data_IF_434863645047
#
_entry.id   IF_434863645047
#
_cell.length_a   1.000
_cell.length_b   1.000
_cell.length_c   1.000
_cell.angle_alpha   90.00
_cell.angle_beta   90.00
_cell.angle_gamma   90.00
#
_symmetry.space_group_name_H-M   'P 1'
#
loop_
_entity.id
_entity.type
_entity.pdbx_description
1 polymer ?
#
# COMPACT_ATOMS: atom_id res chain seq x y z
N UNK A 1 1.86 -21.04 -62.13
CA UNK A 1 3.23 -20.97 -61.15
C UNK A 1 3.01 -19.87 -60.12
N UNK A 2 3.10 -20.46 -58.68
CA UNK A 2 2.92 -19.29 -57.61
C UNK A 2 4.48 -19.54 -56.97
N UNK A 3 5.09 -18.24 -56.92
CA UNK A 3 6.35 -18.08 -56.94
C UNK A 3 6.60 -18.08 -55.16
N UNK A 4 7.02 -19.00 -54.97
CA UNK A 4 7.36 -19.25 -53.42
C UNK A 4 8.14 -18.07 -52.93
N UNK A 5 7.60 -17.22 -51.74
CA UNK A 5 8.77 -16.07 -51.38
C UNK A 5 8.98 -16.82 -50.58
N UNK A 6 10.53 -16.85 -50.40
CA UNK A 6 11.53 -17.41 -49.42
C UNK A 6 11.14 -16.78 -48.02
N UNK A 7 11.18 -17.34 -46.94
CA UNK A 7 10.93 -16.95 -45.70
C UNK A 7 12.18 -16.78 -45.28
N UNK A 8 12.62 -15.66 -44.68
CA UNK A 8 14.01 -15.06 -44.34
C UNK A 8 13.81 -15.59 -42.62
N UNK A 9 14.49 -16.48 -42.28
CA UNK A 9 14.88 -17.16 -40.78
C UNK A 9 15.89 -16.16 -40.02
N UNK A 10 15.54 -16.37 -38.72
CA UNK A 10 16.74 -15.56 -38.10
C UNK A 10 17.99 -16.21 -37.74
N UNK A 11 19.04 -15.30 -37.79
CA UNK A 11 20.01 -16.34 -37.98
C UNK A 11 20.53 -16.38 -36.30
N UNK A 12 21.51 -17.52 -35.49
CA UNK A 12 21.41 -17.81 -34.70
C UNK A 12 22.45 -16.55 -33.83
N UNK A 13 23.30 -16.00 -34.80
CA UNK A 13 24.07 -14.65 -34.15
C UNK A 13 22.91 -13.43 -33.94
N UNK A 14 22.32 -13.18 -34.42
CA UNK A 14 21.08 -12.26 -34.48
C UNK A 14 20.25 -12.45 -33.18
N UNK A 15 20.07 -13.22 -32.56
CA UNK A 15 19.17 -14.41 -31.63
C UNK A 15 20.40 -13.95 -30.20
N UNK A 16 21.41 -13.82 -30.50
CA UNK A 16 22.22 -14.16 -29.32
C UNK A 16 22.93 -12.40 -28.78
N UNK A 17 22.63 -11.48 -30.28
CA UNK A 17 22.90 -10.22 -29.72
C UNK A 17 21.75 -9.21 -29.78
N UNK A 18 20.65 -9.82 -29.73
CA UNK A 18 19.40 -9.14 -29.55
C UNK A 18 18.90 -9.98 -27.65
N UNK A 19 19.38 -10.81 -27.23
CA UNK A 19 19.41 -11.16 -26.13
C UNK A 19 20.18 -10.32 -24.99
N UNK A 20 21.89 -10.24 -25.75
CA UNK A 20 22.74 -9.45 -25.04
C UNK A 20 22.01 -7.76 -24.62
N UNK A 21 21.43 -7.21 -26.09
CA UNK A 21 20.60 -5.92 -25.31
C UNK A 21 20.01 -6.19 -24.59
N UNK A 22 18.83 -7.05 -24.84
CA UNK A 22 17.89 -7.32 -23.82
C UNK A 22 18.21 -6.79 -22.45
N UNK A 23 18.90 -8.21 -22.30
CA UNK A 23 19.53 -8.08 -21.04
C UNK A 23 20.29 -6.80 -20.43
N UNK A 24 20.82 -5.98 -20.86
CA UNK A 24 21.65 -4.64 -20.75
C UNK A 24 20.44 -3.90 -20.34
N UNK A 25 19.63 -4.01 -21.14
CA UNK A 25 18.31 -3.09 -20.96
C UNK A 25 17.16 -3.22 -19.53
N UNK A 26 16.98 -4.58 -19.37
CA UNK A 26 16.47 -5.11 -18.41
C UNK A 26 17.59 -5.17 -16.91
N UNK A 27 18.80 -4.57 -16.92
CA UNK A 27 19.76 -4.36 -15.84
C UNK A 27 19.27 -3.08 -15.50
N UNK A 28 19.14 -2.12 -16.53
CA UNK A 28 19.19 -0.66 -16.29
C UNK A 28 17.66 -0.25 -15.84
N UNK A 29 16.86 -1.08 -16.17
CA UNK A 29 15.30 -1.34 -15.69
C UNK A 29 14.82 -1.55 -14.45
N UNK A 30 15.63 -2.20 -13.60
CA UNK A 30 14.86 -3.13 -12.50
C UNK A 30 14.97 -1.75 -11.41
N UNK A 31 16.04 -1.07 -11.20
CA UNK A 31 16.55 -0.06 -9.80
C UNK A 31 14.77 1.05 -9.97
N UNK A 32 15.02 1.10 -11.53
CA UNK A 32 13.78 2.03 -11.22
C UNK A 32 12.18 1.72 -10.98
N UNK A 33 11.84 0.61 -11.07
CA UNK A 33 10.80 -0.27 -10.54
C UNK A 33 10.63 -0.27 -9.31
N UNK A 34 11.76 -0.12 -8.40
CA UNK A 34 11.59 -0.54 -6.60
C UNK A 34 11.00 0.84 -6.36
N UNK A 35 11.28 1.81 -6.57
CA UNK A 35 11.43 3.31 -6.48
C UNK A 35 9.84 3.78 -6.67
N UNK A 36 9.14 3.63 -7.88
CA UNK A 36 8.03 3.79 -7.77
C UNK A 36 7.00 2.53 -7.60
N UNK A 37 7.49 1.46 -7.07
CA UNK A 37 6.35 0.46 -6.00
C UNK A 37 6.42 1.20 -4.43
N UNK A 38 7.33 1.89 -4.50
CA UNK A 38 7.92 2.22 -2.94
C UNK A 38 6.80 3.25 -2.69
N UNK A 39 6.90 4.06 -3.53
CA UNK A 39 6.49 5.87 -4.02
C UNK A 39 4.87 5.68 -4.21
N UNK A 40 4.20 4.64 -4.68
CA UNK A 40 3.26 3.55 -4.80
C UNK A 40 2.26 3.37 -3.59
N UNK A 41 2.88 2.62 -3.02
CA UNK A 41 2.50 2.30 -1.68
C UNK A 41 2.43 3.06 -0.76
N UNK A 42 3.80 4.14 -0.39
CA UNK A 42 3.44 5.74 0.37
C UNK A 42 2.49 6.26 0.22
N UNK A 43 2.10 6.68 -1.08
CA UNK A 43 0.87 7.49 -1.34
C UNK A 43 -0.60 6.75 -1.34
N UNK A 44 -0.24 5.25 -1.22
CA UNK A 44 -1.91 4.55 -0.95
C UNK A 44 -2.42 4.51 0.10
N UNK A 45 -1.51 4.42 1.38
CA UNK A 45 -0.85 4.42 2.58
C UNK A 45 -1.70 5.73 3.09
N UNK A 46 -1.09 7.02 2.71
CA UNK A 46 -0.97 8.15 2.77
C UNK A 46 -2.69 8.25 2.91
N UNK A 47 -2.88 8.03 1.46
CA UNK A 47 -4.65 8.45 1.24
C UNK A 47 -5.57 7.53 1.90
N UNK A 48 -5.24 6.53 2.33
CA UNK A 48 -6.48 5.23 3.68
C UNK A 48 -5.93 6.23 4.69
N UNK A 49 -4.81 7.05 5.32
CA UNK A 49 -4.85 7.37 6.26
C UNK A 49 -5.66 8.91 6.45
N UNK A 50 -5.59 9.45 5.15
CA UNK A 50 -6.40 10.79 5.09
C UNK A 50 -8.13 10.56 5.14
N UNK A 51 -8.85 9.40 4.40
CA UNK A 51 -9.77 8.65 4.53
C UNK A 51 -10.51 8.57 5.92
N UNK A 52 -9.66 7.90 6.56
CA UNK A 52 -9.73 7.37 8.13
C UNK A 52 -10.10 8.64 9.04
N UNK A 53 -9.43 9.38 8.73
CA UNK A 53 -9.49 11.07 9.30
C UNK A 53 -10.67 11.68 9.14
N UNK A 54 -11.26 11.56 7.64
CA UNK A 54 -11.99 12.47 7.07
C UNK A 54 -13.38 11.57 8.03
N UNK A 55 -13.18 10.27 7.78
CA UNK A 55 -14.80 9.19 8.60
C UNK A 55 -15.03 9.34 9.80
N UNK A 56 -13.65 9.41 10.31
CA UNK A 56 -13.49 9.84 11.73
C UNK A 56 -14.20 10.79 12.24
N UNK A 57 -13.83 12.18 11.11
CA UNK A 57 -14.14 13.35 11.62
C UNK A 57 -15.87 13.45 11.37
N UNK A 58 -16.40 12.79 10.52
CA UNK A 58 -18.03 12.47 10.29
C UNK A 58 -18.78 12.16 11.13
N UNK A 59 -17.68 11.25 11.52
CA UNK A 59 -18.46 10.40 12.44
C UNK A 59 -18.76 11.12 14.49
N UNK A 60 -17.57 11.61 14.52
CA UNK A 60 -17.53 12.34 15.63
C UNK A 60 -18.65 13.32 15.25
N UNK A 61 -18.46 14.01 14.30
CA UNK A 61 -20.11 15.13 14.50
C UNK A 61 -21.25 14.28 14.53
N UNK A 62 -21.39 12.96 13.73
CA UNK A 62 -22.77 12.50 13.79
C UNK A 62 -22.74 11.94 14.86
N UNK A 63 -22.27 11.29 15.53
CA UNK A 63 -22.58 10.84 17.21
C UNK A 63 -22.23 11.82 18.26
N UNK A 64 -21.82 13.25 17.61
CA UNK A 64 -21.76 13.94 18.35
C UNK A 64 -20.49 13.53 19.83
N UNK A 65 -19.97 12.78 19.60
CA UNK A 65 -18.61 12.28 20.58
C UNK A 65 -17.27 12.06 20.44
N UNK A 66 -16.33 11.87 21.11
CA UNK A 66 -15.26 12.14 20.72
C UNK A 66 -14.45 10.88 19.76
N UNK A 67 -14.21 10.92 18.74
CA UNK A 67 -13.53 9.89 18.26
C UNK A 67 -11.95 10.06 18.36
N UNK A 68 -11.16 8.68 18.12
CA UNK A 68 -9.67 9.09 18.80
C UNK A 68 -9.56 7.28 17.39
N UNK A 69 -7.86 8.22 16.72
CA UNK A 69 -7.21 7.21 15.85
C UNK A 69 -6.03 6.68 16.68
N UNK A 70 -5.69 5.50 16.47
CA UNK A 70 -4.28 5.23 17.42
C UNK A 70 -3.80 4.19 16.04
N UNK A 71 -2.62 3.70 16.73
CA UNK A 71 -1.83 3.06 16.03
C UNK A 71 -2.36 1.33 16.55
N UNK A 72 -2.30 0.40 15.48
CA UNK A 72 -2.59 -0.70 15.78
C UNK A 72 -1.73 -1.68 15.00
N UNK A 73 -0.72 -2.20 15.99
CA UNK A 73 0.51 -2.91 15.29
C UNK A 73 0.13 -4.81 14.72
N UNK A 74 -1.30 -4.95 15.16
CA UNK A 74 -1.89 -6.20 15.41
C UNK A 74 -3.14 -6.49 14.88
N UNK A 75 -3.38 -5.81 13.47
CA UNK A 75 -4.88 -5.63 13.12
C UNK A 75 -5.60 -7.15 13.10
N UNK A 76 -4.79 -8.21 12.51
CA UNK A 76 -5.48 -10.00 12.65
C UNK A 76 -5.36 -10.29 14.47
N UNK A 77 -5.04 -9.48 15.14
CA UNK A 77 -5.07 -9.91 16.58
C UNK A 77 -6.13 -9.21 17.18
N UNK A 78 -7.38 -8.13 16.69
CA UNK A 78 -7.87 -7.52 17.40
C UNK A 78 -7.87 -6.11 17.90
N UNK A 79 -8.46 -5.17 18.31
CA UNK A 79 -8.43 -4.00 18.55
C UNK A 79 -7.66 -4.00 19.93
N UNK A 80 -6.56 -3.10 19.23
CA UNK A 80 -5.66 -2.44 20.36
C UNK A 80 -5.10 -1.34 20.01
N UNK A 81 -4.98 -0.61 20.89
CA UNK A 81 -3.83 0.64 20.61
C UNK A 81 -2.73 0.48 21.23
N UNK A 82 -1.82 0.89 20.78
CA UNK A 82 -0.49 0.86 20.90
C UNK A 82 0.48 2.07 21.13
N UNK A 83 0.80 2.70 22.22
CA UNK A 83 1.18 3.29 22.81
C UNK A 83 2.63 3.47 22.65
N UNK A 84 3.76 2.56 22.41
CA UNK A 84 5.07 2.53 22.53
C UNK A 84 5.01 2.97 20.85
N UNK A 85 6.58 3.25 21.52
CA UNK A 85 7.25 3.92 20.19
C UNK A 85 7.61 2.70 18.95
N UNK A 86 7.71 3.28 17.67
CA UNK A 86 8.43 2.55 16.46
C UNK A 86 7.33 2.97 15.35
N UNK A 87 7.56 2.03 14.25
CA UNK A 87 6.86 2.06 13.27
C UNK A 87 5.56 1.86 12.93
N UNK A 88 4.64 2.39 12.32
CA UNK A 88 3.06 1.89 12.25
C UNK A 88 2.82 1.22 11.23
N UNK A 89 2.32 0.05 11.53
CA UNK A 89 1.91 -1.09 10.98
C UNK A 89 0.81 -1.07 10.38
N UNK A 90 -0.51 0.14 11.09
CA UNK A 90 -1.64 -0.03 10.60
C UNK A 90 -2.05 0.87 11.61
N UNK A 91 -3.32 1.13 11.95
CA UNK A 91 -4.34 2.53 12.82
C UNK A 91 -5.56 1.65 13.24
N UNK A 92 -6.28 2.10 13.52
CA UNK A 92 -7.74 1.99 13.81
C UNK A 92 -8.37 3.16 14.36
N UNK A 93 -9.61 3.07 14.28
CA UNK A 93 -10.48 4.42 14.96
C UNK A 93 -11.64 3.94 15.26
N UNK A 94 -11.64 4.32 16.95
CA UNK A 94 -12.70 4.51 17.56
C UNK A 94 -13.65 5.73 18.18
N UNK A 95 -14.80 5.32 19.24
CA UNK A 95 -15.35 6.35 20.02
C UNK A 95 -15.34 5.98 21.10
N UNK A 96 -14.21 6.94 21.69
CA UNK A 96 -13.63 7.25 22.85
C UNK A 96 -14.93 8.08 24.19
N UNK A 97 -15.64 6.96 24.67
CA UNK A 97 -16.71 7.27 25.46
C UNK A 97 -16.08 8.46 26.28
N UNK A 98 -15.40 7.38 27.44
CA UNK A 98 -15.08 8.08 28.90
C UNK A 98 -14.07 9.54 28.27
N UNK A 99 -13.60 9.60 27.10
CA UNK A 99 -13.03 10.67 27.01
C UNK A 99 -11.30 10.49 28.09
N UNK A 100 -11.00 9.35 28.00
CA UNK A 100 -9.49 9.05 28.25
C UNK A 100 -8.28 8.96 27.35
N UNK A 101 -9.13 9.04 26.28
CA UNK A 101 -7.94 8.77 25.02
C UNK A 101 -7.15 7.07 24.97
N UNK A 102 -7.59 6.25 25.39
CA UNK A 102 -7.42 4.91 25.56
C UNK A 102 -8.48 3.94 24.90
N UNK A 103 -7.96 2.94 24.29
CA UNK A 103 -9.42 2.02 23.67
C UNK A 103 -9.30 1.10 24.87
N UNK A 104 -10.71 1.11 25.37
CA UNK A 104 -11.38 0.42 26.81
C UNK A 104 -12.42 -1.11 25.88
N UNK A 105 -12.19 -2.02 26.26
CA UNK A 105 -13.54 -2.97 26.14
C UNK A 105 -15.19 -2.50 26.65
N UNK A 106 -15.66 -2.45 25.09
CA UNK A 106 -17.00 -1.86 25.04
C UNK A 106 -17.40 -0.61 24.21
N UNK A 107 -15.66 -0.07 23.62
CA UNK A 107 -15.87 1.02 23.16
C UNK A 107 -16.38 0.45 21.60
N UNK A 108 -16.64 1.46 20.78
CA UNK A 108 -17.11 1.13 19.04
C UNK A 108 -16.04 1.52 18.68
N UNK A 109 -15.90 0.15 18.19
CA UNK A 109 -14.62 0.29 16.34
C UNK A 109 -14.89 0.64 15.44
N UNK A 110 -14.49 1.97 15.00
CA UNK A 110 -15.54 2.08 13.31
C UNK A 110 -13.94 1.79 12.20
N UNK A 111 -13.14 1.41 12.33
CA UNK A 111 -12.26 0.93 11.42
C UNK A 111 -11.08 0.26 11.83
#
# INVERSE_FOLDING_TARGET
MGSLKAVKGFTLIEVVVTMAVFAILVALAAPSFTSVINNNRLTGNANELLSTLQSARMEAVRRNARVVICRNDTPDAGAACNTAGGAWLGWMSFVDADRDGDFDAGEAVLF
#
